data_IF_276610325781
#
_entry.id   IF_276610325781
#
_cell.length_a   1.000
_cell.length_b   1.000
_cell.length_c   1.000
_cell.angle_alpha   90.00
_cell.angle_beta   90.00
_cell.angle_gamma   90.00
#
_symmetry.space_group_name_H-M   'P 1'
#
loop_
_entity.id
_entity.type
_entity.pdbx_description
1 polymer ?
#
# COMPACT_ATOMS: atom_id res chain seq x y z
N UNK A 1 20.13 -12.05 -5.38
CA UNK A 1 19.39 -11.27 -5.02
C UNK A 1 18.60 -11.89 -3.90
N UNK A 2 18.91 -10.50 -3.22
CA UNK A 2 17.71 -10.85 -1.81
C UNK A 2 15.92 -10.08 -2.55
N UNK A 3 15.17 -11.19 -2.27
CA UNK A 3 13.60 -11.15 -2.43
C UNK A 3 13.09 -10.18 -1.72
N UNK A 4 12.47 -9.10 -1.70
CA UNK A 4 11.48 -8.46 -1.23
C UNK A 4 10.11 -9.35 0.10
N UNK A 5 11.04 -8.86 1.40
CA UNK A 5 10.00 -9.51 2.10
C UNK A 5 8.71 -9.63 2.12
N UNK A 6 7.84 -7.96 2.08
CA UNK A 6 6.41 -8.29 1.68
C UNK A 6 6.24 -8.76 0.94
N UNK A 7 6.51 -8.85 -0.38
CA UNK A 7 6.25 -9.63 -1.51
C UNK A 7 6.32 -11.27 -1.34
N UNK A 8 7.38 -11.85 -0.38
CA UNK A 8 7.66 -12.83 -0.22
C UNK A 8 6.29 -13.47 0.64
N UNK A 9 6.20 -12.22 1.35
CA UNK A 9 5.37 -12.72 2.81
C UNK A 9 3.55 -12.71 1.85
N UNK A 10 3.10 -12.25 0.73
CA UNK A 10 2.29 -11.94 -0.14
C UNK A 10 2.35 -13.61 -0.49
N UNK A 11 3.06 -14.02 -1.24
CA UNK A 11 3.18 -15.18 -1.90
C UNK A 11 3.43 -15.70 -1.25
N UNK A 12 3.48 -16.33 0.30
CA UNK A 12 3.39 -17.45 0.83
C UNK A 12 2.03 -17.32 1.35
N UNK A 13 1.74 -16.18 1.86
CA UNK A 13 0.14 -16.27 2.14
C UNK A 13 -1.06 -16.68 1.10
N UNK A 14 -0.92 -16.19 -0.15
CA UNK A 14 -1.34 -17.04 -1.49
C UNK A 14 -1.15 -18.43 -1.82
N UNK A 15 -0.14 -18.70 -1.39
CA UNK A 15 -0.36 -19.97 -1.75
C UNK A 15 -0.45 -21.18 -0.80
N UNK A 16 -0.31 -20.79 0.67
CA UNK A 16 -1.06 -21.57 1.90
C UNK A 16 -2.87 -20.82 1.53
N UNK A 17 -3.17 -19.63 1.12
CA UNK A 17 -4.46 -19.64 1.08
C UNK A 17 -5.17 -20.49 -0.05
N UNK A 18 -4.26 -20.79 -1.07
CA UNK A 18 -4.61 -21.75 -2.35
C UNK A 18 -5.12 -22.97 -1.73
N UNK A 19 -4.19 -23.76 -0.62
CA UNK A 19 -4.16 -24.73 -0.24
C UNK A 19 -5.33 -25.47 1.14
N UNK A 20 -5.74 -24.11 1.92
CA UNK A 20 -6.45 -24.49 2.89
C UNK A 20 -7.93 -23.77 2.32
N UNK A 21 -8.36 -23.23 0.92
CA UNK A 21 -9.67 -22.83 0.54
C UNK A 21 -9.43 -23.94 -0.49
N UNK A 22 -8.74 -24.70 -0.50
CA UNK A 22 -8.90 -25.96 -2.04
C UNK A 22 -9.34 -25.37 -3.14
N UNK A 23 -8.66 -24.05 -3.47
CA UNK A 23 -8.77 -23.36 -4.59
C UNK A 23 -8.89 -24.53 -6.34
N UNK A 24 -7.92 -24.83 -6.50
CA UNK A 24 -7.68 -25.52 -7.16
C UNK A 24 -9.11 -27.00 -7.68
N UNK A 25 -9.96 -26.83 -6.28
CA UNK A 25 -10.86 -28.21 -6.43
C UNK A 25 -11.81 -27.67 -6.79
N UNK A 26 -12.20 -25.99 -7.01
CA UNK A 26 -13.37 -25.21 -7.31
C UNK A 26 -13.44 -24.80 -8.10
N UNK A 27 -14.29 -25.37 -9.18
CA UNK A 27 -14.76 -24.74 -10.57
C UNK A 27 -14.86 -23.08 -10.52
N UNK A 28 -14.54 -22.45 -11.36
CA UNK A 28 -15.06 -21.08 -11.26
C UNK A 28 -15.12 -20.50 -10.05
N UNK A 29 -14.08 -19.45 -9.00
CA UNK A 29 -14.25 -19.34 -8.23
C UNK A 29 -14.80 -18.17 -8.24
N UNK A 30 -16.13 -17.20 -7.61
CA UNK A 30 -17.05 -15.68 -8.00
C UNK A 30 -15.45 -14.96 -7.88
N UNK A 31 -15.04 -15.20 -6.81
CA UNK A 31 -14.55 -13.98 -5.84
C UNK A 31 -13.32 -14.43 -4.90
N UNK A 32 -12.58 -13.53 -4.39
CA UNK A 32 -12.44 -13.73 -3.19
C UNK A 32 -10.54 -14.36 -3.57
N UNK A 33 -9.45 -14.99 -2.22
CA UNK A 33 -8.59 -15.27 -2.75
C UNK A 33 -8.32 -16.29 -3.70
N UNK A 34 -8.80 -17.44 -4.15
CA UNK A 34 -9.44 -18.30 -4.75
C UNK A 34 -9.26 -17.73 -6.15
N UNK A 35 -10.31 -16.77 -6.20
CA UNK A 35 -10.15 -16.09 -8.02
C UNK A 35 -8.87 -15.35 -8.22
N UNK A 36 -7.99 -14.53 -7.14
CA UNK A 36 -6.94 -14.24 -6.89
C UNK A 36 -6.02 -15.17 -7.40
N UNK A 37 -5.92 -16.28 -6.65
CA UNK A 37 -4.78 -17.30 -7.06
C UNK A 37 -4.82 -17.83 -8.10
N UNK A 38 -5.65 -18.18 -8.51
CA UNK A 38 -6.11 -18.88 -9.90
C UNK A 38 -6.32 -18.57 -11.19
N UNK A 39 -6.63 -16.96 -11.24
CA UNK A 39 -6.48 -15.79 -12.48
C UNK A 39 -5.01 -16.40 -13.23
N UNK A 40 -5.69 -16.77 -14.32
CA UNK A 40 -4.14 -16.38 -15.09
C UNK A 40 -4.30 -16.05 -16.45
N UNK A 41 -5.78 -15.11 -16.74
CA UNK A 41 -5.75 -14.60 -17.59
C UNK A 41 -5.64 -13.18 -17.94
N UNK A 42 -6.67 -12.51 -18.11
CA UNK A 42 -6.63 -11.37 -18.95
C UNK A 42 -5.50 -10.01 -17.48
N UNK A 43 -5.75 -9.14 -18.15
CA UNK A 43 -4.91 -7.53 -17.37
C UNK A 43 -6.35 -7.16 -16.21
N UNK A 44 -5.82 -7.38 -15.13
CA UNK A 44 -6.37 -6.46 -14.27
C UNK A 44 -6.54 -4.65 -14.00
N UNK A 45 -7.31 -4.11 -14.22
CA UNK A 45 -7.19 -2.59 -13.79
C UNK A 45 -7.08 -2.73 -12.55
N UNK A 46 -6.35 -1.63 -12.47
CA UNK A 46 -5.59 -1.20 -11.32
C UNK A 46 -7.23 -1.07 -10.06
N UNK A 47 -7.82 0.23 -10.61
CA UNK A 47 -9.05 1.03 -9.99
C UNK A 47 -10.43 -0.34 -9.89
N UNK A 48 -10.59 -1.44 -10.16
CA UNK A 48 -11.38 -2.32 -10.29
C UNK A 48 -10.90 -3.05 -9.17
N UNK A 49 -12.45 -3.54 -8.83
CA UNK A 49 -12.82 -4.71 -7.52
C UNK A 49 -13.11 -5.84 -8.25
N UNK A 50 -12.07 -6.57 -8.67
CA UNK A 50 -12.15 -7.42 -9.66
C UNK A 50 -12.47 -9.02 -8.19
N UNK A 51 -11.83 -9.19 -6.94
CA UNK A 51 -11.35 -10.00 -6.30
C UNK A 51 -12.30 -9.58 -4.67
N UNK A 52 -12.71 -8.47 -4.27
CA UNK A 52 -13.70 -8.64 -3.75
C UNK A 52 -14.86 -7.66 -3.88
N UNK A 53 -16.48 -7.80 -3.62
CA UNK A 53 -17.60 -7.36 -3.61
C UNK A 53 -16.78 -5.83 -3.33
N UNK A 54 -16.60 -4.61 -4.25
CA UNK A 54 -16.63 -3.28 -3.79
C UNK A 54 -17.44 -2.76 -2.83
N UNK A 55 -16.68 -2.15 -1.68
CA UNK A 55 -17.93 -1.88 -0.39
C UNK A 55 -19.04 -0.81 -0.96
N UNK A 56 -20.00 -1.61 -0.67
CA UNK A 56 -21.69 -1.11 -1.14
C UNK A 56 -21.61 0.27 -0.81
N UNK A 57 -21.36 0.82 -0.18
CA UNK A 57 -21.51 2.26 0.55
C UNK A 57 -20.39 3.78 -0.16
N UNK A 58 -19.43 3.00 -1.50
CA UNK A 58 -19.14 3.46 -1.48
C UNK A 58 -19.10 3.95 -3.02
N UNK A 59 -19.01 5.42 -3.18
CA UNK A 59 -19.42 6.02 -4.85
C UNK A 59 -18.28 5.33 -5.88
N UNK A 60 -18.50 5.53 -6.78
CA UNK A 60 -17.15 5.35 -7.62
C UNK A 60 -15.78 5.75 -7.92
N UNK A 61 -15.82 7.09 -7.74
CA UNK A 61 -14.85 8.27 -7.51
C UNK A 61 -13.99 7.76 -6.22
N UNK A 62 -14.55 7.68 -5.36
CA UNK A 62 -13.67 6.59 -4.01
C UNK A 62 -13.42 5.65 -4.36
N UNK A 63 -14.12 4.68 -4.82
CA UNK A 63 -13.47 3.37 -4.74
C UNK A 63 -11.97 3.41 -5.47
N UNK A 64 -12.06 4.55 -6.93
CA UNK A 64 -10.96 4.55 -7.55
C UNK A 64 -10.10 5.46 -7.00
N UNK A 65 -10.32 6.15 -5.67
CA UNK A 65 -9.33 6.68 -5.04
C UNK A 65 -8.70 5.57 -4.34
N UNK A 66 -9.90 4.49 -3.25
CA UNK A 66 -8.91 3.68 -2.03
C UNK A 66 -7.94 2.78 -2.82
N UNK A 67 -8.53 2.12 -4.48
CA UNK A 67 -8.01 1.32 -4.82
C UNK A 67 -6.33 1.84 -5.48
N UNK A 68 -5.73 3.48 -5.71
CA UNK A 68 -4.68 4.00 -5.81
C UNK A 68 -4.49 3.98 -4.45
N UNK A 69 -4.73 4.27 -3.90
CA UNK A 69 -4.46 4.88 -2.11
C UNK A 69 -3.35 3.28 -2.18
N UNK A 70 -4.46 2.25 -2.10
CA UNK A 70 -3.69 0.87 -1.73
C UNK A 70 -2.60 0.30 -2.40
N UNK A 71 -2.57 0.51 -3.77
CA UNK A 71 -1.38 0.20 -4.47
C UNK A 71 -0.39 1.24 -3.40
N UNK A 72 -0.11 2.37 -3.43
CA UNK A 72 0.50 3.61 -2.70
C UNK A 72 0.70 2.84 -1.72
N UNK A 73 0.48 2.34 -0.88
CA UNK A 73 0.51 2.22 0.68
C UNK A 73 1.23 0.60 0.13
N UNK A 74 0.74 -0.41 -0.18
CA UNK A 74 2.18 -1.41 -0.48
C UNK A 74 2.97 -1.09 -0.84
N UNK A 75 3.03 -0.50 -2.05
CA UNK A 75 4.23 0.29 -2.47
C UNK A 75 5.38 0.86 -1.46
N UNK A 76 4.81 1.59 -0.61
CA UNK A 76 5.68 2.72 0.73
C UNK A 76 5.92 1.37 1.24
N UNK A 77 5.08 0.51 1.71
CA UNK A 77 5.57 -0.42 3.26
C UNK A 77 6.69 -1.40 2.49
N UNK A 78 6.65 -1.85 1.08
CA UNK A 78 7.62 -2.65 0.64
C UNK A 78 9.31 -1.95 0.89
N UNK A 79 8.83 -0.79 -0.18
CA UNK A 79 9.95 -0.11 0.19
C UNK A 79 11.02 0.28 1.32
N UNK A 80 10.08 0.68 2.53
CA UNK A 80 10.50 0.92 4.09
C UNK A 80 10.98 -0.22 4.38
N UNK A 81 10.55 -1.18 4.53
CA UNK A 81 11.00 -2.66 4.80
C UNK A 81 11.98 -3.37 4.17
N UNK A 82 12.39 -2.56 3.12
CA UNK A 82 13.87 -2.77 1.78
C UNK A 82 14.97 -2.06 2.51
N UNK A 83 14.51 -1.10 3.19
CA UNK A 83 15.76 -0.65 4.20
C UNK A 83 15.90 -0.88 5.44
N UNK A 84 15.23 -1.92 5.72
CA UNK A 84 16.14 -2.67 7.47
C UNK A 84 16.54 -3.42 7.02
N UNK A 85 17.82 -3.56 7.93
CA UNK A 85 19.06 -4.23 7.87
C UNK A 85 19.27 -5.31 9.08
N UNK A 86 19.25 -6.37 8.78
CA UNK A 86 19.34 -7.68 10.32
C UNK A 86 20.56 -7.07 10.87
N UNK A 87 20.28 -7.10 12.15
CA UNK A 87 21.04 -6.91 13.04
C UNK A 87 20.88 -7.89 14.12
N UNK A 88 22.45 -8.80 14.27
CA UNK A 88 22.38 -9.90 15.58
C UNK A 88 22.64 -8.81 17.01
N UNK A 89 21.54 -8.78 17.95
CA UNK A 89 21.61 -7.95 19.45
C UNK A 89 21.20 -9.33 19.95
N UNK A 90 22.18 -9.54 20.98
CA UNK A 90 22.40 -10.46 22.10
C UNK A 90 21.95 -11.79 22.05
N UNK A 91 22.23 -12.87 20.56
CA UNK A 91 21.91 -13.96 20.19
C UNK A 91 20.85 -13.39 19.37
N UNK A 92 19.53 -12.63 19.03
CA UNK A 92 18.46 -11.90 18.43
C UNK A 92 18.95 -11.58 17.43
N UNK A 93 18.46 -12.03 16.22
CA UNK A 93 18.58 -11.20 15.01
C UNK A 93 16.85 -10.60 14.74
N UNK A 94 17.31 -9.19 15.06
CA UNK A 94 16.34 -7.98 14.82
C UNK A 94 16.52 -7.12 13.71
N UNK A 95 15.19 -6.62 13.05
CA UNK A 95 15.72 -5.72 11.99
C UNK A 95 15.85 -4.60 12.76
N UNK A 96 16.92 -3.70 12.22
CA UNK A 96 17.14 -2.16 12.64
C UNK A 96 16.56 -1.85 11.44
N UNK A 97 16.09 -0.34 11.75
CA UNK A 97 15.73 0.81 11.06
C UNK A 97 16.43 1.79 11.10
N UNK A 98 16.68 2.32 10.11
CA UNK A 98 17.65 3.54 9.85
C UNK A 98 16.67 5.19 10.14
N UNK A 99 15.77 5.05 10.33
CA UNK A 99 14.31 6.14 10.09
C UNK A 99 12.95 5.35 10.23
N UNK A 100 12.61 5.84 11.19
CA UNK A 100 11.28 5.63 11.36
C UNK A 100 10.25 5.24 10.06
N UNK A 101 9.19 4.87 9.88
CA UNK A 101 8.26 4.96 8.93
C UNK A 101 7.55 6.25 8.59
N UNK A 102 7.44 7.28 9.67
CA UNK A 102 7.01 8.97 9.54
C UNK A 102 7.82 9.51 8.65
N UNK A 103 9.03 9.04 9.27
CA UNK A 103 10.41 10.26 8.89
C UNK A 103 10.44 9.27 7.55
N UNK A 104 10.82 8.45 7.18
CA UNK A 104 10.21 8.10 5.43
C UNK A 104 9.11 8.29 4.59
N UNK A 105 8.22 8.44 5.02
CA UNK A 105 7.37 9.18 4.31
C UNK A 105 7.29 10.73 4.16
N UNK A 106 8.06 11.17 5.06
CA UNK A 106 8.49 12.52 4.85
C UNK A 106 9.72 12.89 4.15
N UNK A 107 10.40 11.95 4.05
CA UNK A 107 11.39 11.90 3.35
C UNK A 107 11.53 11.79 1.70
N UNK A 108 10.22 10.62 1.26
CA UNK A 108 9.65 10.22 0.07
C UNK A 108 8.72 11.18 -0.37
N UNK A 109 7.81 12.51 0.56
CA UNK A 109 7.48 12.96 -0.13
C UNK A 109 8.25 14.33 0.08
N UNK A 110 9.03 14.63 0.52
CA UNK A 110 9.87 16.73 0.58
C UNK A 110 10.97 15.85 -0.53
N UNK A 111 11.58 15.27 -0.77
CA UNK A 111 12.61 14.41 -1.45
C UNK A 111 13.65 15.14 -0.82
N UNK A 112 13.36 15.39 0.85
CA UNK A 112 14.64 15.30 1.49
C UNK A 112 15.01 14.59 2.52
N UNK A 113 16.58 13.79 2.51
CA UNK A 113 16.37 12.88 3.93
C UNK A 113 17.08 11.40 3.15
N UNK A 114 16.32 11.16 1.87
CA UNK A 114 16.36 9.86 1.01
C UNK A 114 17.31 8.98 1.37
N UNK A 115 18.91 9.62 1.49
CA UNK A 115 20.32 9.15 1.66
C UNK A 115 19.76 8.86 3.07
N UNK A 116 19.82 9.68 4.12
CA UNK A 116 19.15 9.15 5.84
C UNK A 116 18.58 8.17 5.86
N UNK A 117 17.54 7.91 4.97
CA UNK A 117 16.37 6.71 5.56
C UNK A 117 17.25 5.43 4.73
N UNK A 118 18.07 5.76 4.27
CA UNK A 118 18.86 4.79 3.15
C UNK A 118 17.57 3.97 2.20
N UNK A 119 17.01 4.31 1.71
CA UNK A 119 16.08 4.04 0.61
C UNK A 119 16.50 3.42 -0.71
N UNK A 120 16.59 2.44 -0.56
CA UNK A 120 17.32 1.61 -1.76
C UNK A 120 15.72 1.15 -3.09
N UNK A 121 15.68 2.22 -3.95
CA UNK A 121 14.97 1.75 -4.80
C UNK A 121 14.45 0.36 -5.77
N UNK A 122 15.94 -0.15 -5.62
CA UNK A 122 16.09 -1.57 -6.69
C UNK A 122 15.57 -2.71 -5.91
N UNK A 123 15.36 -2.34 -4.44
CA UNK A 123 15.34 -3.85 -3.66
C UNK A 123 13.76 -3.77 -3.50
N UNK A 124 13.10 -2.92 -4.02
CA UNK A 124 11.54 -3.04 -4.24
C UNK A 124 11.42 -3.70 -5.69
N UNK A 125 10.20 -4.38 -5.28
CA UNK A 125 9.85 -5.55 -6.43
C UNK A 125 8.46 -5.04 -7.14
N UNK A 126 7.78 -3.84 -6.75
CA UNK A 126 6.85 -3.32 -6.73
C UNK A 126 7.10 -1.75 -7.32
N UNK A 127 8.11 -1.25 -7.07
CA UNK A 127 8.15 0.52 -7.35
C UNK A 127 8.08 0.62 -8.85
N UNK A 128 8.28 -0.01 -9.92
CA UNK A 128 7.94 0.42 -10.97
C UNK A 128 6.52 -0.40 -11.70
N UNK A 129 5.56 -0.74 -10.75
CA UNK A 129 4.34 -1.30 -10.87
C UNK A 129 3.63 0.02 -10.72
N UNK A 130 3.80 0.92 -10.18
CA UNK A 130 3.65 2.58 -9.49
C UNK A 130 3.04 2.95 -10.76
N UNK A 131 3.23 3.07 -11.67
CA UNK A 131 2.74 4.24 -12.99
C UNK A 131 1.80 3.30 -14.02
N UNK A 132 1.78 1.41 -13.33
CA UNK A 132 1.10 0.66 -14.23
C UNK A 132 -0.68 1.14 -13.63
N UNK A 133 -1.08 1.53 -14.79
CA UNK A 133 -2.88 1.17 -14.20
C UNK A 133 -3.32 -0.28 -14.66
N UNK A 134 -2.94 -1.21 -14.78
CA UNK A 134 -3.28 -2.52 -15.13
C UNK A 134 -2.12 -3.32 -14.54
N UNK A 135 -2.34 -4.77 -13.91
CA UNK A 135 -1.92 -5.69 -13.61
C UNK A 135 -1.91 -6.80 -14.23
N UNK A 136 -1.09 -8.20 -14.26
CA UNK A 136 -0.69 -9.26 -15.19
C UNK A 136 -0.83 -10.34 -14.03
N UNK A 137 -1.86 -10.55 -13.63
CA UNK A 137 -2.02 -12.00 -13.07
C UNK A 137 -0.99 -13.19 -13.35
N UNK A 138 -0.98 -13.41 -14.89
CA UNK A 138 0.34 -14.09 -14.76
C UNK A 138 1.74 -14.37 -14.78
N UNK A 139 2.27 -12.88 -13.78
CA UNK A 139 2.93 -12.77 -13.16
C UNK A 139 2.76 -12.66 -11.76
N UNK A 140 3.74 -13.52 -11.00
CA UNK A 140 3.90 -13.82 -9.47
C UNK A 140 3.90 -12.53 -8.67
N UNK A 141 4.86 -11.60 -9.25
CA UNK A 141 5.02 -10.47 -8.87
C UNK A 141 3.62 -9.20 -8.67
N UNK A 142 3.18 -9.46 -9.72
CA UNK A 142 1.59 -8.46 -9.93
C UNK A 142 0.61 -8.97 -8.99
N UNK A 143 0.64 -10.39 -8.90
CA UNK A 143 -0.31 -10.96 -8.37
C UNK A 143 -0.29 -10.69 -6.61
N UNK A 144 0.66 -10.71 -6.26
CA UNK A 144 1.25 -10.46 -4.80
C UNK A 144 1.30 -8.99 -4.32
N UNK A 145 1.32 -8.27 -5.36
CA UNK A 145 0.78 -6.99 -5.51
C UNK A 145 -0.79 -6.67 -5.40
N UNK A 146 -1.17 -7.29 -6.07
CA UNK A 146 -2.87 -7.15 -6.18
C UNK A 146 -3.55 -7.92 -4.77
N UNK A 147 -2.73 -9.07 -4.21
CA UNK A 147 -3.20 -9.77 -3.05
C UNK A 147 -2.73 -8.83 -2.03
N UNK A 148 -1.84 -7.86 -1.47
CA UNK A 148 -1.79 -6.74 -0.63
C UNK A 148 -2.58 -5.46 -0.86
N UNK A 149 -2.93 -4.89 -2.35
CA UNK A 149 -4.31 -4.66 -2.55
C UNK A 149 -5.62 -4.84 -2.15
N UNK A 150 -5.70 -6.00 -2.24
CA UNK A 150 -7.50 -6.72 -1.44
C UNK A 150 -6.83 -6.21 -0.15
N UNK A 151 -6.14 -7.06 0.22
CA UNK A 151 -6.16 -6.79 1.66
C UNK A 151 -5.89 -5.45 2.64
N UNK A 152 -5.45 -4.70 2.41
CA UNK A 152 -5.40 -3.13 2.31
C UNK A 152 -7.08 -2.82 1.97
N UNK A 153 -7.63 -2.83 1.09
CA UNK A 153 -9.08 -2.41 0.60
C UNK A 153 -9.82 -3.26 1.74
N UNK A 154 -9.41 -4.62 1.99
CA UNK A 154 -10.76 -4.76 3.27
C UNK A 154 -10.12 -4.40 4.45
N UNK A 155 -8.77 -4.11 4.76
CA UNK A 155 -9.00 -3.31 6.16
C UNK A 155 -9.37 -1.80 6.11
N UNK A 156 -9.40 -1.00 5.03
CA UNK A 156 -9.91 0.16 4.91
C UNK A 156 -11.56 0.02 5.11
N UNK A 157 -12.13 -0.95 4.16
CA UNK A 157 -13.46 -1.11 4.22
C UNK A 157 -13.96 -1.38 6.10
N UNK A 158 -13.28 -2.57 6.50
CA UNK A 158 -13.32 -2.69 7.71
C UNK A 158 -13.21 -1.44 8.72
N UNK A 159 -12.61 -0.51 8.61
CA UNK A 159 -12.53 0.22 9.51
C UNK A 159 -13.63 1.68 9.05
N UNK A 160 -14.46 0.99 7.99
CA UNK A 160 -15.45 2.20 7.83
C UNK A 160 -15.23 3.87 7.01
N UNK A 161 -13.92 3.71 5.99
CA UNK A 161 -13.74 4.69 6.09
C UNK A 161 -14.63 5.34 5.14
N UNK A 162 -14.44 6.81 5.36
CA UNK A 162 -15.73 7.97 4.19
C UNK A 162 -14.94 8.95 4.12
N UNK A 163 -15.27 9.61 2.96
CA UNK A 163 -15.21 10.74 2.44
C UNK A 163 -15.47 11.60 3.50
N UNK A 164 -14.77 12.54 3.95
CA UNK A 164 -14.91 14.05 4.61
C UNK A 164 -15.72 15.03 4.01
N UNK A 165 -16.32 15.59 4.59
CA UNK A 165 -16.89 17.38 3.75
C UNK A 165 -16.21 17.79 2.54
N UNK A 166 -14.72 17.47 3.05
CA UNK A 166 -13.63 18.09 1.93
C UNK A 166 -12.97 17.08 1.07
N UNK A 167 -12.89 17.14 -0.06
CA UNK A 167 -12.84 16.12 -1.21
C UNK A 167 -11.44 15.21 -0.52
N UNK A 168 -10.71 15.55 0.20
CA UNK A 168 -9.24 14.94 0.70
C UNK A 168 -8.95 14.58 2.01
N UNK A 169 -10.40 14.39 2.43
CA UNK A 169 -10.24 14.06 4.03
C UNK A 169 -10.85 12.40 4.41
N UNK A 170 -9.83 11.78 5.03
CA UNK A 170 -10.21 10.54 5.38
C UNK A 170 -10.90 10.36 6.50
N UNK A 171 -11.73 10.04 6.97
CA UNK A 171 -12.04 9.75 8.59
C UNK A 171 -12.41 7.90 8.95
N UNK A 172 -11.55 8.00 9.96
CA UNK A 172 -11.32 6.26 10.26
C UNK A 172 -12.11 6.66 11.46
N UNK A 173 -13.42 5.96 11.99
CA UNK A 173 -14.39 5.87 13.00
C UNK A 173 -13.19 4.77 13.72
N UNK A 174 -12.36 4.89 14.11
CA UNK A 174 -11.58 4.29 15.18
C UNK A 174 -12.53 3.47 16.02
N UNK A 175 -13.17 2.05 16.18
CA UNK A 175 -13.82 1.56 17.79
C UNK A 175 -13.36 0.48 18.23
N UNK A 176 -13.21 0.13 19.50
CA UNK A 176 -12.67 -1.09 20.05
C UNK A 176 -12.95 -2.30 19.58
N UNK A 177 -14.03 -2.25 18.50
CA UNK A 177 -14.27 -3.32 17.54
C UNK A 177 -13.58 -3.80 16.18
N UNK A 178 -12.87 -2.72 15.72
CA UNK A 178 -11.85 -2.51 14.88
C UNK A 178 -11.37 -4.19 14.26
N UNK A 179 -10.82 -4.60 15.20
CA UNK A 179 -9.81 -6.00 15.14
C UNK A 179 -10.82 -7.19 14.63
N UNK A 180 -12.01 -7.35 15.18
CA UNK A 180 -13.42 -8.32 14.89
C UNK A 180 -13.97 -7.92 13.52
N UNK A 181 -13.79 -6.58 13.09
CA UNK A 181 -14.29 -6.48 11.46
C UNK A 181 -13.38 -6.47 10.54
N UNK A 182 -12.03 -6.13 10.85
CA UNK A 182 -10.88 -6.56 9.79
C UNK A 182 -11.10 -8.07 9.95
N UNK A 183 -10.83 -8.92 10.84
CA UNK A 183 -11.09 -10.21 10.89
C UNK A 183 -12.06 -10.81 10.61
N UNK A 184 -13.38 -10.86 10.58
CA UNK A 184 -14.41 -10.70 9.38
C UNK A 184 -14.44 -10.73 8.05
N UNK A 185 -14.27 -9.54 7.83
CA UNK A 185 -13.65 -9.18 6.37
C UNK A 185 -12.62 -10.03 6.04
N UNK A 186 -11.73 -10.18 6.32
CA UNK A 186 -10.22 -10.95 6.10
C UNK A 186 -10.64 -12.71 5.42
N UNK A 187 -11.78 -13.18 6.81
CA UNK A 187 -12.16 -14.33 6.72
C UNK A 187 -13.17 -14.65 5.90
N UNK A 188 -14.72 -13.46 5.55
CA UNK A 188 -15.12 -13.84 4.58
C UNK A 188 -14.52 -13.89 3.42
N UNK A 189 -13.45 -13.19 2.74
CA UNK A 189 -12.48 -12.90 1.80
C UNK A 189 -11.77 -14.49 1.59
N UNK A 190 -10.71 -14.88 2.46
CA UNK A 190 -10.06 -15.66 2.35
C UNK A 190 -9.94 -16.95 3.03
N UNK A 191 -11.12 -17.22 4.60
CA UNK A 191 -10.95 -18.07 5.29
C UNK A 191 -10.79 -18.30 6.47
N UNK A 192 -10.82 -18.53 7.73
CA UNK A 192 -10.42 -18.28 8.98
C UNK A 192 -8.67 -18.36 9.08
N UNK A 193 -8.42 -19.42 8.15
CA UNK A 193 -6.56 -20.09 8.33
C UNK A 193 -5.76 -18.56 7.97
N UNK A 194 -6.36 -18.19 6.95
CA UNK A 194 -6.21 -16.80 6.03
C UNK A 194 -5.99 -15.72 7.26
N UNK A 195 -7.10 -15.05 7.81
CA UNK A 195 -7.29 -14.10 8.69
C UNK A 195 -6.60 -14.29 9.76
N UNK A 196 -6.74 -15.09 10.54
CA UNK A 196 -5.77 -15.92 11.63
C UNK A 196 -4.00 -15.27 11.40
N UNK A 197 -3.57 -15.95 9.98
CA UNK A 197 -2.71 -15.38 9.70
C UNK A 197 -1.68 -14.29 9.52
N UNK A 198 -2.95 -14.06 8.57
CA UNK A 198 -2.31 -12.32 8.52
C UNK A 198 -2.37 -11.31 9.57
N UNK A 199 -3.31 -11.67 10.48
CA UNK A 199 -3.50 -11.12 11.71
C UNK A 199 -2.44 -11.04 12.34
N UNK A 200 -1.92 -12.44 12.80
CA UNK A 200 -0.66 -12.46 13.94
C UNK A 200 0.81 -11.59 12.88
N UNK A 201 0.46 -11.42 11.50
CA UNK A 201 1.91 -11.04 10.92
C UNK A 201 1.73 -9.75 10.86
N UNK A 202 0.38 -8.72 10.63
CA UNK A 202 0.12 -7.26 10.34
C UNK A 202 -0.14 -6.60 11.41
N UNK A 203 -0.80 -7.00 12.49
CA UNK A 203 -0.59 -6.53 13.77
C UNK A 203 -0.26 -7.01 15.27
N UNK A 204 -0.33 -5.73 16.03
CA UNK A 204 0.40 -6.27 17.91
C UNK A 204 -0.87 -7.34 18.08
N UNK A 205 -0.26 -8.31 18.21
CA UNK A 205 -1.63 -9.24 19.16
C UNK A 205 -1.07 -9.99 20.04
N UNK A 206 -2.05 -10.34 21.14
CA UNK A 206 -2.00 -11.19 22.24
C UNK A 206 -2.73 -12.23 22.73
N UNK A 207 -2.22 -13.09 23.23
CA UNK A 207 -2.51 -14.56 23.02
C UNK A 207 -3.00 -15.28 21.35
N UNK A 208 -2.25 -14.43 20.29
CA UNK A 208 -2.45 -15.08 19.07
C UNK A 208 -1.85 -16.92 18.80
N UNK A 209 -2.88 -18.21 18.31
CA UNK A 209 -2.35 -19.12 18.03
C UNK A 209 -0.71 -19.10 17.40
N UNK A 210 -0.05 -19.57 17.88
CA UNK A 210 1.73 -20.38 17.44
C UNK A 210 1.81 -20.93 16.48
N UNK A 211 0.70 -21.19 15.71
CA UNK A 211 0.38 -21.94 14.40
C UNK A 211 0.92 -20.78 12.95
N UNK A 212 0.68 -19.46 13.51
CA UNK A 212 1.45 -18.35 12.22
C UNK A 212 2.86 -18.36 12.53
N UNK A 213 3.55 -18.10 11.52
CA UNK A 213 4.82 -17.84 10.92
C UNK A 213 5.41 -16.96 12.08
N UNK A 214 6.76 -16.91 13.10
CA UNK A 214 7.00 -15.25 13.69
C UNK A 214 6.99 -14.47 12.88
N UNK A 215 6.08 -13.66 12.61
CA UNK A 215 5.75 -11.66 12.65
C UNK A 215 7.02 -11.59 12.14
N UNK A 216 7.48 -11.00 11.10
CA UNK A 216 8.89 -10.23 11.01
C UNK A 216 8.96 -9.01 11.62
N UNK A 217 9.25 -9.19 12.59
CA UNK A 217 9.52 -8.09 13.86
C UNK A 217 9.93 -7.09 13.16
N UNK A 218 8.70 -5.67 12.90
CA UNK A 218 9.19 -4.70 12.86
C UNK A 218 9.42 -3.74 13.72
N UNK A 219 10.56 -3.26 13.99
CA UNK A 219 10.87 -2.22 14.74
C UNK A 219 9.65 -1.10 15.24
N UNK A 220 9.03 -1.40 16.33
CA UNK A 220 8.35 -0.18 16.97
C UNK A 220 7.00 0.47 16.43
N UNK A 221 6.43 -0.66 14.81
CA UNK A 221 5.66 -0.51 14.87
C UNK A 221 5.22 -1.78 13.87
N UNK A 222 3.99 -1.79 13.77
CA UNK A 222 2.91 -3.05 12.56
C UNK A 222 2.54 -2.14 11.62
N UNK A 223 2.18 -3.40 10.83
CA UNK A 223 1.68 -3.01 9.11
C UNK A 223 0.61 -2.12 9.26
N UNK A 224 -0.60 -3.15 10.13
CA UNK A 224 -1.25 -1.58 10.34
C UNK A 224 -1.32 -0.32 11.00
N UNK A 225 -0.56 -0.27 11.25
CA UNK A 225 -0.13 1.27 11.75
C UNK A 225 0.43 2.20 10.69
N UNK A 226 1.17 1.37 9.91
CA UNK A 226 1.92 2.17 8.74
C UNK A 226 0.69 2.37 8.05
N UNK A 227 -0.32 1.25 7.79
CA UNK A 227 -1.80 1.76 6.89
C UNK A 227 -2.01 2.35 7.47
N UNK A 228 -2.60 2.67 8.59
CA UNK A 228 -3.59 4.01 9.16
C UNK A 228 -2.83 5.33 8.69
N UNK A 229 -1.57 5.14 9.35
CA UNK A 229 -0.56 6.45 9.09
C UNK A 229 -0.63 6.74 7.85
N UNK A 230 -0.99 6.26 6.87
CA UNK A 230 -0.74 6.66 5.14
C UNK A 230 -2.25 7.12 5.05
N UNK A 231 -3.50 6.99 5.55
CA UNK A 231 -4.31 7.18 5.46
C UNK A 231 -4.60 8.39 6.13
N UNK A 232 -4.61 8.57 7.17
CA UNK A 232 -4.45 9.95 8.97
C UNK A 232 -3.29 11.33 8.26
N UNK A 233 -2.34 10.83 7.77
CA UNK A 233 -1.41 11.31 7.48
C UNK A 233 -0.17 10.92 8.52
N UNK A 234 1.40 11.69 8.07
CA UNK A 234 2.75 10.84 9.19
C UNK A 234 2.07 11.28 10.31
N UNK A 235 2.80 10.53 11.12
CA UNK A 235 2.22 10.31 12.91
C UNK A 235 0.84 10.19 13.20
N UNK A 236 -0.02 10.65 12.24
CA UNK A 236 -1.71 10.12 12.40
C UNK A 236 -2.07 8.94 12.43
N UNK A 237 -1.36 7.84 12.38
CA UNK A 237 -1.65 6.07 12.40
C UNK A 237 -2.69 5.67 13.94
N UNK A 238 -3.24 4.95 13.85
CA UNK A 238 -3.61 4.55 15.20
C UNK A 238 -2.63 3.51 15.53
N UNK A 239 -2.64 3.91 17.04
CA UNK A 239 -0.85 3.31 17.57
C UNK A 239 -1.66 2.39 18.35
N UNK A 240 -0.99 1.40 19.48
CA UNK A 240 -1.12 0.85 20.43
C UNK A 240 -2.62 -0.52 20.43
N UNK A 241 -2.71 -0.30 19.07
CA UNK A 241 -4.15 -1.22 18.76
C UNK A 241 -3.55 -2.86 18.82
N UNK A 242 -3.84 -3.64 20.14
CA UNK A 242 -3.65 -4.68 20.60
C UNK A 242 -5.12 -5.51 20.51
N UNK A 243 -4.44 -6.63 19.22
CA UNK A 243 -5.74 -7.56 18.96
C UNK A 243 -5.61 -8.63 20.18
N UNK A 244 -6.72 -9.36 20.98
CA UNK A 244 -6.55 -10.35 22.10
C UNK A 244 -7.57 -11.52 20.91
N UNK A 245 -7.33 -12.38 20.70
CA UNK A 245 -7.40 -14.06 20.24
C UNK A 245 -8.08 -14.70 21.37
N UNK A 246 -9.54 -14.65 21.44
CA UNK A 246 -10.09 -15.32 22.65
C UNK A 246 -10.59 -16.83 22.77
N UNK A 247 -10.02 -17.70 20.75
CA UNK A 247 -10.42 -18.13 20.54
C UNK A 247 -9.82 -19.79 20.98
N UNK A 248 -9.95 -20.53 22.31
CA UNK A 248 -9.48 -21.82 22.96
C UNK A 248 -9.34 -21.61 24.60
N UNK A 249 -9.71 -19.98 24.59
CA UNK A 249 -9.96 -19.85 26.21
C UNK A 249 -11.52 -20.61 26.25
N UNK A 250 -11.24 -21.88 26.28
CA UNK A 250 -12.84 -22.85 27.34
C UNK A 250 -13.22 -21.29 28.59
N UNK A 251 -14.90 -20.63 27.96
CA UNK A 251 -14.93 -19.48 28.88
C UNK A 251 -15.49 -20.42 29.98
N UNK A 252 -14.62 -20.78 31.09
CA UNK A 252 -15.13 -21.33 32.20
C UNK A 252 -16.11 -20.02 32.35
N UNK A 253 -17.43 -20.88 32.01
CA UNK A 253 -18.64 -20.05 32.73
C UNK A 253 -18.70 -20.50 34.36
N UNK A 254 -18.05 -19.47 34.87
CA UNK A 254 -18.73 -19.46 36.32
C UNK A 254 -19.75 -20.03 36.41
N UNK A 255 -19.99 -21.48 36.43
CA UNK A 255 -21.93 -22.15 36.63
C UNK A 255 -22.52 -22.14 37.44
N UNK A 256 -22.80 -20.52 37.84
CA UNK A 256 -23.98 -20.70 39.02
C UNK A 256 -24.29 -21.86 38.99
N UNK A 257 -24.38 -22.78 40.30
CA UNK A 257 -24.22 -24.51 41.06
C UNK A 257 -26.03 -24.14 40.72
N UNK A 258 -26.53 -23.93 39.22
CA UNK A 258 -28.35 -23.56 39.51
C UNK A 258 -28.99 -24.00 38.08
N UNK A 259 -29.20 -25.30 37.83
CA UNK A 259 -30.38 -25.50 36.71
C UNK A 259 -29.59 -25.88 35.42
N UNK A 260 -29.52 -27.27 35.02
CA UNK A 260 -28.97 -27.89 33.80
C UNK A 260 -30.73 -27.67 32.56
N UNK A 261 -30.43 -27.18 31.84
CA UNK A 261 -31.12 -27.59 30.69
C UNK A 261 -30.30 -27.71 29.06
N UNK A 262 -30.47 -28.87 28.39
CA UNK A 262 -29.46 -29.22 27.56
C UNK A 262 -30.09 -28.06 26.02
N UNK A 263 -29.24 -27.34 25.79
CA UNK A 263 -28.69 -26.62 24.69
C UNK A 263 -27.14 -26.68 23.97
N UNK A 264 -27.52 -27.40 22.34
CA UNK A 264 -26.17 -27.42 21.92
C UNK A 264 -25.96 -25.94 21.71
N UNK A 265 -24.70 -25.71 21.68
CA UNK A 265 -24.28 -24.45 21.79
C UNK A 265 -23.05 -23.93 20.19
N UNK A 266 -23.14 -23.65 19.41
CA UNK A 266 -22.07 -23.15 18.44
C UNK A 266 -21.42 -22.03 19.17
N UNK A 267 -20.16 -22.47 19.27
CA UNK A 267 -19.09 -21.36 20.20
C UNK A 267 -19.18 -20.40 18.93
N UNK A 268 -19.77 -19.38 19.60
CA UNK A 268 -19.23 -17.67 19.14
C UNK A 268 -18.08 -17.34 19.13
N UNK A 269 -17.15 -16.86 18.25
CA UNK A 269 -15.97 -16.53 18.73
C UNK A 269 -16.02 -15.19 19.11
N UNK A 270 -15.17 -13.92 19.87
CA UNK A 270 -15.13 -12.53 20.24
C UNK A 270 -14.17 -12.63 19.84
N UNK A 271 -13.32 -11.32 19.23
CA UNK A 271 -12.32 -10.53 18.92
C UNK A 271 -12.64 -9.10 19.52
N UNK A 272 -11.49 -8.92 20.63
CA UNK A 272 -12.06 -7.04 21.43
C UNK A 272 -10.37 -6.64 21.21
N UNK A 273 -10.75 -5.28 20.80
CA UNK A 273 -9.30 -4.20 21.17
C UNK A 273 -9.97 -2.95 21.87
N UNK A 274 -8.31 -3.11 22.26
CA UNK A 274 -8.90 -1.33 23.22
C UNK A 274 -7.95 -0.24 22.71
N UNK A 275 -8.42 0.61 22.39
CA UNK A 275 -8.00 1.97 22.01
C UNK A 275 -7.23 2.87 23.32
N UNK A 276 -5.81 3.44 22.88
CA UNK A 276 -5.26 4.68 23.63
C UNK A 276 -6.14 5.89 22.66
N UNK A 277 -6.41 6.61 23.87
CA UNK A 277 -6.96 8.01 23.80
C UNK A 277 -6.22 9.04 22.93
N UNK A 278 -6.08 8.96 21.81
CA UNK A 278 -5.91 10.25 20.98
C UNK A 278 -6.75 10.56 19.45
N UNK A 279 -6.81 11.94 19.90
CA UNK A 279 -7.05 12.45 18.74
C UNK A 279 -6.42 13.78 17.43
N UNK A 280 -6.01 13.71 16.83
CA UNK A 280 -5.24 14.94 15.94
C UNK A 280 -5.93 14.47 14.35
N UNK A 281 -6.53 15.76 13.96
CA UNK A 281 -6.75 16.26 12.46
C UNK A 281 -5.81 16.73 11.85
N UNK A 282 -5.10 16.60 11.15
CA UNK A 282 -3.83 16.95 10.15
C UNK A 282 -4.29 17.22 8.71
N UNK A 283 -4.69 18.08 8.16
CA UNK A 283 -4.17 18.39 6.51
C UNK A 283 -3.27 17.60 5.47
N UNK A 284 -3.92 16.76 4.97
CA UNK A 284 -2.95 16.25 4.09
C UNK A 284 -3.07 16.75 2.23
N UNK A 285 -1.88 16.80 1.91
CA UNK A 285 -2.02 17.24 0.53
C UNK A 285 -1.58 15.87 -0.22
N UNK A 286 -2.73 16.07 -1.32
CA UNK A 286 -2.34 14.47 -2.17
C UNK A 286 -0.83 14.20 -2.74
N UNK A 287 -0.41 13.31 -1.59
CA UNK A 287 0.83 12.49 -1.99
C UNK A 287 1.28 11.62 -3.24
N UNK A 288 -0.13 11.30 -4.31
CA UNK A 288 0.37 10.24 -5.03
C UNK A 288 0.32 11.26 -6.62
N UNK A 289 0.25 12.44 -6.68
CA UNK A 289 0.38 13.20 -7.81
C UNK A 289 2.19 13.81 -7.35
N UNK A 290 2.41 13.81 -6.26
CA UNK A 290 3.74 14.00 -5.90
C UNK A 290 4.67 13.03 -6.11
N UNK A 291 5.00 11.63 -5.87
CA UNK A 291 5.11 10.16 -6.16
C UNK A 291 5.11 9.76 -7.72
N UNK A 292 3.84 10.28 -8.54
CA UNK A 292 4.48 10.04 -9.87
C UNK A 292 5.17 10.70 -10.25
N UNK A 293 4.94 12.71 -9.79
CA UNK A 293 6.12 13.26 -10.48
C UNK A 293 7.77 12.51 -9.90
N UNK A 294 8.09 12.11 -8.76
CA UNK A 294 9.36 11.79 -8.24
C UNK A 294 9.65 10.73 -9.14
N UNK A 295 8.71 9.72 -9.71
CA UNK A 295 9.36 8.27 -10.22
C UNK A 295 9.41 8.75 -11.68
N UNK A 296 8.97 9.94 -12.15
CA UNK A 296 8.73 9.96 -13.75
C UNK A 296 10.25 10.97 -13.80
N UNK A 297 10.75 12.00 -12.71
CA UNK A 297 11.57 12.58 -12.25
C UNK A 297 12.79 11.40 -12.55
N UNK A 298 12.83 10.57 -11.72
CA UNK A 298 13.47 8.93 -11.62
C UNK A 298 13.91 8.33 -13.15
N UNK A 299 13.05 8.22 -13.57
CA UNK A 299 12.69 7.32 -15.05
C UNK A 299 13.63 8.66 -16.50
N UNK A 300 13.38 9.72 -16.04
CA UNK A 300 13.80 10.40 -16.85
C UNK A 300 15.75 10.55 -16.51
N UNK A 301 15.46 10.46 -15.29
CA UNK A 301 17.36 10.14 -15.03
C UNK A 301 18.07 9.22 -15.42
N UNK A 302 17.51 7.95 -15.22
CA UNK A 302 17.77 6.94 -15.33
C UNK A 302 17.87 6.85 -17.10
N UNK A 303 17.04 7.47 -17.80
CA UNK A 303 17.45 7.58 -19.17
C UNK A 303 18.80 8.62 -20.26
N UNK A 304 18.32 9.32 -19.28
CA UNK A 304 19.83 9.86 -19.35
C UNK A 304 21.24 10.16 -18.64
N UNK A 305 21.04 8.57 -18.07
CA UNK A 305 22.03 8.16 -17.85
C UNK A 305 22.60 7.04 -18.16
N UNK A 306 22.01 6.63 -19.61
CA UNK A 306 22.33 5.74 -20.52
C UNK A 306 22.97 6.52 -22.16
N UNK A 307 22.35 7.78 -21.76
CA UNK A 307 22.84 8.27 -23.14
C UNK A 307 24.32 8.94 -22.99
N UNK A 308 24.70 8.75 -21.59
CA UNK A 308 25.85 9.95 -21.47
C UNK A 308 27.19 8.83 -20.82
N UNK A 309 27.40 7.45 -22.15
CA UNK A 309 29.04 6.76 -21.61
C UNK A 309 29.10 6.87 -23.17
N UNK A 310 30.13 7.73 -23.57
CA UNK A 310 31.07 7.51 -24.84
C UNK A 310 31.60 6.27 -24.87
N UNK A 311 31.22 5.06 -25.72
CA UNK A 311 31.23 4.22 -26.52
C UNK A 311 33.02 4.56 -26.67
N UNK A 312 33.92 4.03 -25.62
CA UNK A 312 35.40 3.68 -25.61
C UNK A 312 35.22 3.11 -26.80
N UNK A 313 35.70 3.48 -28.14
CA UNK A 313 36.15 2.89 -28.89
C UNK A 313 37.49 1.56 -29.20
N UNK A 314 36.73 -0.10 -28.50
CA UNK A 314 37.87 -0.82 -28.89
C UNK A 314 39.00 -0.51 -30.31
N UNK A 315 39.36 -0.18 -30.35
CA UNK A 315 40.56 -0.16 -31.47
C UNK A 315 40.71 -1.43 -31.78
N UNK A 316 40.25 -2.19 -32.36
CA UNK A 316 40.86 -3.78 -32.99
C UNK A 316 41.61 -3.42 -34.23
N UNK A 317 42.74 -3.65 -34.66
CA UNK A 317 43.76 -3.15 -35.62
C UNK A 317 43.64 -4.78 -36.23
N UNK A 318 42.78 -3.84 -37.43
CA UNK A 318 42.71 -5.10 -38.74
C UNK A 318 42.72 -4.45 -40.16
N UNK A 319 43.38 -4.56 -40.63
CA UNK A 319 44.54 -4.55 -41.66
C UNK A 319 43.55 -4.63 -43.20
N UNK A 320 43.12 -3.69 -44.13
CA UNK A 320 43.28 -3.78 -45.36
C UNK A 320 42.02 -4.63 -45.84
N UNK A 321 40.92 -3.82 -46.84
CA UNK A 321 41.07 -3.89 -47.92
C UNK A 321 39.21 -3.28 -48.27
N UNK A 322 40.09 -2.67 -49.74
CA UNK A 322 38.57 -1.58 -50.05
C UNK A 322 37.19 -2.46 -50.33
N UNK A 323 36.00 -1.63 -50.57
CA UNK A 323 35.57 -0.40 -51.34
C UNK A 323 34.20 0.54 -51.06
N UNK A 324 34.40 1.50 -51.21
CA UNK A 324 33.61 2.61 -50.78
C UNK A 324 32.40 2.44 -52.08
N UNK A 325 30.72 2.67 -50.90
CA UNK A 325 29.57 3.34 -52.00
C UNK A 325 28.69 3.57 -51.34
N UNK A 326 28.00 4.82 -50.73
CA UNK A 326 26.88 4.59 -50.42
C UNK A 326 26.00 4.89 -49.51
N UNK A 327 26.00 5.86 -48.42
CA UNK A 327 24.92 6.94 -48.95
C UNK A 327 24.32 7.68 -47.40
N UNK A 328 24.86 9.07 -47.36
CA UNK A 328 23.95 9.56 -45.96
C UNK A 328 23.37 10.70 -46.16
N UNK A 329 21.97 10.34 -45.61
CA UNK A 329 20.80 11.10 -46.07
C UNK A 329 19.90 10.25 -45.17
N UNK A 330 19.85 11.29 -43.71
CA UNK A 330 18.48 10.44 -42.80
C UNK A 330 18.67 11.50 -41.52
N UNK A 331 19.93 12.47 -41.10
CA UNK A 331 19.59 13.05 -39.94
C UNK A 331 18.56 14.75 -39.81
N UNK A 332 18.28 15.53 -40.99
CA UNK A 332 17.72 16.64 -40.69
C UNK A 332 16.09 16.52 -40.57
N UNK A 333 15.31 15.73 -40.61
CA UNK A 333 13.72 15.79 -40.02
C UNK A 333 13.30 15.55 -38.76
N UNK A 334 14.97 14.83 -38.08
CA UNK A 334 14.50 14.46 -36.65
C UNK A 334 14.93 15.87 -35.92
N UNK A 335 15.78 16.78 -36.25
CA UNK A 335 15.94 17.99 -35.54
C UNK A 335 14.70 18.92 -35.55
N UNK A 336 13.80 18.92 -36.78
CA UNK A 336 12.84 19.86 -36.87
C UNK A 336 11.96 19.68 -36.38
N UNK A 337 11.56 18.15 -35.51
CA UNK A 337 10.32 17.87 -34.45
C UNK A 337 10.77 17.99 -33.78
N UNK A 338 12.22 17.63 -33.24
CA UNK A 338 12.55 18.40 -31.78
C UNK A 338 12.06 19.83 -31.39
N UNK A 339 12.60 20.78 -32.38
CA UNK A 339 12.83 22.11 -31.65
C UNK A 339 11.16 22.41 -32.12
N UNK A 340 10.24 22.14 -32.14
CA UNK A 340 8.85 22.96 -32.73
C UNK A 340 8.13 22.73 -31.27
N UNK A 341 8.33 21.10 -31.08
CA UNK A 341 7.90 20.92 -29.70
C UNK A 341 8.48 21.48 -28.05
N UNK A 342 9.66 22.15 -28.60
CA UNK A 342 10.22 23.02 -27.52
C UNK A 342 9.65 24.31 -27.14
N UNK A 343 9.05 24.91 -28.41
CA UNK A 343 8.81 26.33 -28.95
C UNK A 343 7.33 26.28 -27.98
N UNK A 344 6.35 25.12 -28.49
CA UNK A 344 5.56 25.09 -27.66
C UNK A 344 5.08 24.88 -26.35
N UNK A 345 6.29 24.02 -25.18
CA UNK A 345 6.13 24.61 -24.34
C UNK A 345 6.43 25.78 -23.64
N UNK A 346 7.08 26.87 -23.97
CA UNK A 346 7.49 28.12 -23.71
C UNK A 346 6.17 28.25 -23.75
N UNK A 347 5.85 28.91 -24.64
CA UNK A 347 4.29 29.45 -25.12
C UNK A 347 3.25 29.24 -23.60
N UNK A 348 3.25 28.07 -23.50
CA UNK A 348 2.67 27.46 -22.41
C UNK A 348 2.68 28.02 -20.40
N UNK A 349 4.17 28.14 -20.68
CA UNK A 349 5.03 28.85 -19.15
C UNK A 349 4.39 30.24 -19.58
N UNK A 350 4.70 30.65 -20.75
CA UNK A 350 4.84 32.52 -20.53
C UNK A 350 3.05 32.77 -20.62
N UNK A 351 2.08 32.06 -21.01
CA UNK A 351 0.82 32.86 -20.75
C UNK A 351 0.63 33.62 -19.74
N UNK A 352 0.44 34.82 -19.76
CA UNK A 352 0.20 35.99 -18.79
C UNK A 352 -1.36 35.80 -18.15
N UNK A 353 -1.19 34.94 -16.60
CA UNK A 353 -2.46 35.38 -16.33
C UNK A 353 -3.44 36.59 -15.94
N UNK A 354 -4.47 36.99 -16.57
CA UNK A 354 -5.19 37.60 -16.88
C UNK A 354 -6.30 37.67 -16.10
N UNK A 355 -5.90 38.35 -15.03
CA UNK A 355 -7.52 38.54 -13.69
C UNK A 355 -7.68 37.49 -12.84
N UNK A 356 -7.44 37.75 -11.72
CA UNK A 356 -8.28 37.59 -10.61
C UNK A 356 -8.40 38.97 -9.51
N UNK A 357 -9.80 39.04 -10.10
CA UNK A 357 -10.35 40.87 -9.53
C UNK A 357 -10.78 39.98 -8.10
N UNK A 358 -9.87 41.06 -7.19
CA UNK A 358 -10.39 41.63 -5.79
C UNK A 358 -11.37 40.12 -5.11
N UNK A 359 -11.39 39.65 -4.21
CA UNK A 359 -12.18 39.08 -3.69
C UNK A 359 -12.13 39.93 -1.47
N UNK A 360 -13.03 40.81 -1.53
CA UNK A 360 -13.03 40.75 -0.34
C UNK A 360 -13.64 40.77 0.76
N UNK A 361 -12.69 39.27 1.67
CA UNK A 361 -12.96 38.61 2.80
C UNK A 361 -13.89 40.04 3.88
N UNK A 362 -15.05 39.98 3.96
CA UNK A 362 -15.76 40.74 5.32
C UNK A 362 -15.68 39.38 6.49
N UNK A 363 -14.95 39.85 7.33
CA UNK A 363 -15.42 39.05 8.73
C UNK A 363 -16.66 39.28 9.24
N UNK A 364 -16.85 37.92 9.76
CA UNK A 364 -18.22 37.49 10.14
C UNK A 364 -18.03 37.91 11.89
N UNK A 365 -18.87 38.40 12.13
CA UNK A 365 -19.31 38.45 13.74
C UNK A 365 -19.90 37.80 14.63
N UNK A 366 -19.22 36.98 14.66
CA UNK A 366 -19.67 36.36 15.97
C UNK A 366 -20.42 36.52 16.91
N UNK A 367 -21.94 36.23 16.88
CA UNK A 367 -22.89 36.33 18.40
C UNK A 367 -22.32 35.14 19.49
N UNK A 368 -22.58 35.48 20.55
CA UNK A 368 -22.51 34.55 21.89
C UNK A 368 -24.09 34.71 22.14
N UNK A 369 -24.29 33.22 23.04
CA UNK A 369 -25.55 32.58 23.82
C UNK A 369 -26.01 31.49 23.24
N UNK A 370 -25.73 30.39 23.84
CA UNK A 370 -26.60 30.76 25.52
C UNK A 370 -26.63 29.21 25.91
N UNK A 371 -26.12 29.37 27.64
CA UNK A 371 -25.95 27.88 28.49
C UNK A 371 -27.75 27.35 28.98
N UNK A 372 -27.45 26.35 28.84
CA UNK A 372 -28.38 25.60 29.96
C UNK A 372 -28.03 24.48 30.83
N UNK A 373 -28.83 24.70 32.06
CA UNK A 373 -27.99 23.55 33.15
C UNK A 373 -28.37 22.26 32.59
#
# INVERSE_FOLDING_TARGET
MQTSILSSQMNHLRQRASTWNKCRTQPNPQGGICKLTESQGETVEVNNWYYTEAGEDWDEPFKSYIARLSKTICIWIEIWISTLEWQQVSNVRRLKEKCTYSEFQDALTSNRGVERCGINKDKSQWLDLNTYTTLYPRQVRHKDLQMCMETVRLILKALGIKRGHRTTDVEIPATEQSCEKIYEELKKWAGDNFAKELMGTWFTTEDWPQTSQPSIPLPGTDIFEMITERVMGAYGGIKDLVCEYEGGKAKTKKVDPGIVGPQESGAEQVITGKPSEASSSTKVETGEERLTRMIEEISKAAVLAKEGEPLKDISGDASSRGNKVGGVVGGSIVAILLGSVSIYGLKKIFRPSRNRANLQVRPNKSKRGVFYR
#
